data_IF_240957723672
#
_entry.id   IF_240957723672
#
_cell.length_a   1.000
_cell.length_b   1.000
_cell.length_c   1.000
_cell.angle_alpha   90.00
_cell.angle_beta   90.00
_cell.angle_gamma   90.00
#
_symmetry.space_group_name_H-M   'P 1'
#
loop_
_entity.id
_entity.type
_entity.pdbx_description
1 polymer ?
#
# COMPACT_ATOMS: atom_id res chain seq x y z
N UNK A 1 -8.26 -57.79 24.88
CA UNK A 1 -9.67 -57.75 26.11
C UNK A 1 -10.63 -56.16 25.47
N UNK A 2 -11.43 -56.07 24.48
CA UNK A 2 -12.79 -57.15 25.22
C UNK A 2 -13.19 -56.81 26.53
N UNK A 3 -14.37 -56.86 26.92
CA UNK A 3 -15.47 -56.83 26.45
C UNK A 3 -16.35 -55.75 27.12
N UNK A 4 -17.44 -54.94 26.06
CA UNK A 4 -19.08 -55.18 26.33
C UNK A 4 -19.55 -55.71 27.86
N UNK A 5 -20.75 -55.36 28.27
CA UNK A 5 -22.28 -54.90 27.44
C UNK A 5 -23.19 -54.65 28.67
N UNK A 6 -23.53 -53.25 28.16
CA UNK A 6 -25.01 -52.81 27.86
C UNK A 6 -25.84 -53.25 28.60
N UNK A 7 -27.00 -51.94 28.84
CA UNK A 7 -28.48 -51.52 28.63
C UNK A 7 -28.92 -50.12 28.81
N UNK A 8 -29.95 -50.32 28.60
CA UNK A 8 -30.79 -50.68 27.98
C UNK A 8 -32.08 -49.61 27.62
N UNK A 9 -32.11 -48.93 26.17
CA UNK A 9 -33.34 -49.16 25.39
C UNK A 9 -34.73 -48.71 25.68
N UNK A 10 -36.03 -48.21 24.90
CA UNK A 10 -36.20 -48.13 23.47
C UNK A 10 -36.85 -46.43 23.40
N UNK A 11 -37.19 -46.77 22.16
CA UNK A 11 -37.35 -45.25 21.31
C UNK A 11 -39.24 -45.20 21.08
N UNK A 12 -39.72 -44.40 20.51
CA UNK A 12 -40.92 -44.02 19.35
C UNK A 12 -42.01 -43.96 20.20
N UNK A 13 -42.86 -42.55 19.32
CA UNK A 13 -44.42 -42.97 18.55
C UNK A 13 -45.24 -41.57 19.88
N UNK A 14 -45.57 -40.37 19.23
CA UNK A 14 -46.70 -39.11 19.11
C UNK A 14 -46.38 -38.24 18.54
N UNK A 15 -46.59 -38.04 17.27
CA UNK A 15 -47.63 -38.52 16.81
C UNK A 15 -49.09 -38.42 17.71
N UNK A 16 -49.66 -36.83 17.73
CA UNK A 16 -51.15 -36.56 18.16
C UNK A 16 -50.89 -35.37 18.30
N UNK A 17 -50.20 -34.29 18.71
CA UNK A 17 -50.23 -32.61 19.34
C UNK A 17 -50.42 -31.85 18.74
N UNK A 18 -50.06 -31.70 17.45
CA UNK A 18 -50.58 -30.41 16.43
C UNK A 18 -50.96 -30.75 15.28
N UNK A 19 -52.15 -31.40 15.35
CA UNK A 19 -52.85 -31.44 14.28
C UNK A 19 -54.57 -31.70 15.12
N UNK A 20 -54.63 -30.12 15.33
CA UNK A 20 -55.87 -29.70 15.85
C UNK A 20 -55.80 -28.16 16.17
N UNK A 21 -55.66 -27.46 15.27
CA UNK A 21 -55.78 -25.54 15.05
C UNK A 21 -55.82 -25.35 13.70
N UNK A 22 -56.86 -24.67 13.55
CA UNK A 22 -57.15 -23.49 11.82
C UNK A 22 -56.45 -23.83 11.17
N UNK A 23 -57.01 -24.49 9.72
CA UNK A 23 -57.04 -24.06 8.93
C UNK A 23 -58.05 -22.86 9.07
N UNK A 24 -56.86 -21.79 8.76
CA UNK A 24 -57.18 -20.64 8.14
C UNK A 24 -56.14 -19.72 8.20
N UNK A 25 -55.44 -19.35 7.13
CA UNK A 25 -54.63 -18.42 6.90
C UNK A 25 -53.77 -18.43 5.38
N UNK A 26 -54.36 -18.88 4.19
CA UNK A 26 -53.70 -18.79 3.11
C UNK A 26 -53.53 -17.79 2.82
N UNK A 27 -52.22 -16.94 3.03
CA UNK A 27 -52.12 -15.34 2.94
C UNK A 27 -50.72 -14.85 3.07
N UNK A 28 -49.83 -15.48 3.71
CA UNK A 28 -48.47 -15.28 4.42
C UNK A 28 -47.58 -15.50 3.53
N UNK A 29 -47.71 -16.50 2.70
CA UNK A 29 -46.81 -17.41 2.05
C UNK A 29 -46.60 -16.45 0.39
N UNK A 30 -47.80 -15.74 -0.44
CA UNK A 30 -47.60 -14.80 -1.72
C UNK A 30 -46.87 -13.30 -1.20
N UNK A 31 -46.74 -13.01 0.06
CA UNK A 31 -46.18 -11.84 0.54
C UNK A 31 -44.51 -12.10 -0.26
N UNK A 32 -44.00 -13.23 0.65
CA UNK A 32 -42.45 -13.53 1.00
C UNK A 32 -42.13 -13.02 -0.41
N UNK A 33 -42.58 -13.40 -1.88
CA UNK A 33 -42.34 -13.37 -3.47
C UNK A 33 -42.43 -11.70 -3.65
N UNK A 34 -43.58 -11.22 -3.30
CA UNK A 34 -43.32 -9.35 -3.49
C UNK A 34 -42.01 -8.56 -3.48
N UNK A 35 -41.79 -8.73 -2.23
CA UNK A 35 -40.61 -7.62 -1.58
C UNK A 35 -39.31 -8.03 -2.87
N UNK A 36 -38.91 -8.94 -3.02
CA UNK A 36 -37.54 -9.36 -3.70
C UNK A 36 -37.61 -9.25 -5.43
N UNK A 37 -38.89 -8.69 -5.57
CA UNK A 37 -39.24 -8.40 -7.32
C UNK A 37 -39.44 -7.07 -7.14
N UNK A 38 -39.52 -5.81 -5.92
CA UNK A 38 -39.55 -4.87 -5.59
C UNK A 38 -37.75 -4.30 -6.18
N UNK A 39 -36.77 -5.03 -5.23
CA UNK A 39 -35.89 -4.64 -5.76
C UNK A 39 -35.54 -5.19 -7.25
N UNK A 40 -35.84 -5.70 -7.71
CA UNK A 40 -35.37 -5.72 -8.94
C UNK A 40 -35.90 -4.57 -10.49
N UNK A 41 -36.34 -3.59 -9.25
CA UNK A 41 -37.20 -2.52 -10.20
C UNK A 41 -35.83 -0.83 -10.45
N UNK A 42 -35.79 -0.91 -8.95
CA UNK A 42 -34.40 -0.34 -9.34
C UNK A 42 -33.10 0.16 -8.96
N UNK A 43 -32.45 -1.33 -9.90
CA UNK A 43 -31.45 -1.28 -10.44
C UNK A 43 -31.37 -0.90 -11.96
N UNK A 44 -30.84 0.60 -11.70
CA UNK A 44 -30.60 1.35 -12.43
C UNK A 44 -29.12 0.91 -13.44
N UNK A 45 -28.39 0.23 -12.90
CA UNK A 45 -26.85 0.13 -13.50
C UNK A 45 -26.49 -1.22 -12.88
N UNK A 46 -25.77 -1.87 -13.50
CA UNK A 46 -25.07 -3.19 -13.01
C UNK A 46 -23.84 -3.14 -12.24
N UNK A 47 -23.48 -2.01 -10.90
CA UNK A 47 -22.30 -1.69 -10.58
C UNK A 47 -22.16 -2.92 -9.28
N UNK A 48 -21.18 -2.79 -8.53
CA UNK A 48 -20.49 -4.19 -7.96
C UNK A 48 -21.55 -3.94 -6.86
N UNK A 49 -21.88 -2.75 -6.01
CA UNK A 49 -22.68 -2.57 -4.97
C UNK A 49 -24.23 -3.44 -5.07
N UNK A 50 -25.12 -3.01 -6.17
CA UNK A 50 -26.45 -3.39 -7.12
C UNK A 50 -26.07 -5.18 -6.60
N UNK A 51 -25.01 -5.75 -7.31
CA UNK A 51 -25.24 -6.97 -7.35
C UNK A 51 -24.61 -7.42 -5.97
N UNK A 52 -23.41 -7.27 -5.21
CA UNK A 52 -23.88 -7.37 -3.87
C UNK A 52 -24.94 -7.59 -2.99
N UNK A 53 -25.78 -6.58 -3.13
CA UNK A 53 -26.80 -6.25 -2.46
C UNK A 53 -28.03 -7.42 -3.21
N UNK A 54 -28.32 -7.98 -4.53
CA UNK A 54 -28.69 -8.56 -4.73
C UNK A 54 -28.61 -9.56 -4.19
N UNK A 55 -27.10 -10.26 -4.55
CA UNK A 55 -26.87 -11.70 -4.33
C UNK A 55 -26.97 -12.01 -3.13
N UNK A 56 -26.88 -10.97 -2.12
CA UNK A 56 -27.36 -11.20 -0.64
C UNK A 56 -28.82 -11.23 -0.10
N UNK A 57 -29.47 -10.51 -1.16
CA UNK A 57 -30.99 -10.50 -0.78
C UNK A 57 -31.81 -11.81 -1.49
N UNK A 58 -30.80 -12.84 -2.09
CA UNK A 58 -31.11 -14.00 -2.69
C UNK A 58 -30.57 -15.39 -1.22
N UNK A 59 -29.88 -14.49 -0.31
CA UNK A 59 -29.23 -15.46 0.82
C UNK A 59 -27.77 -16.13 -0.13
N UNK A 60 -27.15 -15.46 -0.89
CA UNK A 60 -25.87 -15.79 -1.20
C UNK A 60 -24.62 -14.61 -1.01
N UNK A 61 -25.15 -13.91 -0.02
CA UNK A 61 -24.25 -13.03 0.58
C UNK A 61 -22.79 -13.57 1.35
N UNK A 62 -23.17 -14.56 2.09
CA UNK A 62 -22.38 -15.81 2.45
C UNK A 62 -21.06 -15.61 1.69
N UNK A 63 -19.88 -15.07 2.45
CA UNK A 63 -18.75 -15.48 2.02
C UNK A 63 -18.23 -16.58 0.87
N UNK A 64 -18.30 -17.76 0.98
CA UNK A 64 -18.64 -18.88 0.15
C UNK A 64 -19.57 -18.48 -1.25
N UNK A 65 -19.97 -18.49 -1.87
CA UNK A 65 -20.43 -18.14 -3.02
C UNK A 65 -19.66 -17.18 -3.54
N UNK A 66 -19.47 -16.08 -3.16
CA UNK A 66 -18.48 -15.54 -4.10
C UNK A 66 -16.85 -16.09 -4.53
N UNK A 67 -16.58 -16.66 -2.84
CA UNK A 67 -15.21 -17.47 -3.11
C UNK A 67 -14.96 -18.32 -3.56
N UNK A 68 -15.96 -19.58 -3.60
CA UNK A 68 -16.13 -20.63 -4.53
C UNK A 68 -16.45 -20.16 -6.14
N UNK A 69 -17.32 -19.04 -6.17
CA UNK A 69 -17.48 -18.71 -8.16
C UNK A 69 -16.01 -17.79 -8.23
N UNK A 70 -15.40 -17.14 -7.41
CA UNK A 70 -13.98 -16.68 -7.50
C UNK A 70 -12.94 -17.81 -7.60
N UNK A 71 -12.97 -18.43 -7.33
CA UNK A 71 -12.37 -20.19 -6.92
C UNK A 71 -12.32 -20.72 -8.62
N UNK A 72 -13.50 -20.99 -8.59
CA UNK A 72 -13.85 -21.58 -10.23
C UNK A 72 -12.64 -20.96 -11.34
N UNK A 73 -13.61 -19.47 -11.31
CA UNK A 73 -13.22 -18.36 -12.32
C UNK A 73 -11.37 -18.68 -12.52
N UNK A 74 -11.10 -18.76 -11.12
CA UNK A 74 -9.40 -18.93 -11.03
C UNK A 74 -8.66 -20.59 -11.86
N UNK A 75 -9.42 -21.70 -11.44
CA UNK A 75 -10.07 -23.10 -12.13
C UNK A 75 -9.79 -23.19 -12.80
N UNK A 76 -10.55 -22.38 -13.87
CA UNK A 76 -10.54 -22.21 -15.12
C UNK A 76 -9.56 -21.07 -16.10
N UNK A 77 -8.98 -22.44 -16.46
CA UNK A 77 -7.63 -22.48 -17.33
C UNK A 77 -7.86 -22.12 -19.06
N UNK A 78 -9.09 -22.05 -19.02
CA UNK A 78 -9.45 -22.19 -20.89
C UNK A 78 -10.44 -20.87 -20.78
N UNK A 79 -10.52 -19.95 -21.76
CA UNK A 79 -11.39 -18.98 -22.13
C UNK A 79 -12.26 -19.77 -23.28
N UNK A 80 -13.52 -19.73 -22.75
CA UNK A 80 -14.61 -20.82 -23.20
C UNK A 80 -15.45 -19.49 -24.64
N UNK A 81 -16.42 -19.74 -25.34
CA UNK A 81 -17.50 -19.02 -26.09
C UNK A 81 -18.61 -18.27 -25.24
N UNK A 82 -18.91 -18.81 -23.86
CA UNK A 82 -19.72 -18.12 -23.21
C UNK A 82 -19.24 -17.06 -22.05
N UNK A 83 -17.68 -17.50 -21.79
CA UNK A 83 -16.73 -16.18 -21.62
C UNK A 83 -16.97 -14.86 -22.41
N UNK A 84 -16.42 -15.53 -23.55
CA UNK A 84 -16.46 -14.42 -24.56
C UNK A 84 -18.03 -13.48 -24.77
N UNK A 85 -19.15 -14.29 -24.76
CA UNK A 85 -19.70 -13.31 -24.61
C UNK A 85 -20.41 -12.70 -23.29
N UNK A 86 -20.30 -13.43 -22.62
CA UNK A 86 -20.45 -12.48 -21.24
C UNK A 86 -18.76 -11.38 -20.69
N UNK A 87 -18.41 -11.55 -21.35
CA UNK A 87 -17.27 -10.46 -21.29
C UNK A 87 -17.64 -9.42 -22.58
N UNK A 88 -18.04 -9.91 -23.88
CA UNK A 88 -18.55 -8.90 -24.78
C UNK A 88 -19.73 -7.72 -24.88
N UNK A 89 -20.95 -8.94 -23.57
CA UNK A 89 -22.29 -7.92 -23.31
C UNK A 89 -21.58 -6.83 -22.34
N UNK A 90 -20.23 -6.81 -21.55
CA UNK A 90 -19.93 -5.98 -20.19
C UNK A 90 -18.90 -4.79 -20.77
N UNK A 91 -18.54 -5.22 -22.21
CA UNK A 91 -17.69 -4.38 -22.56
C UNK A 91 -18.67 -3.51 -23.84
N UNK A 92 -19.86 -3.65 -24.14
CA UNK A 92 -20.61 -2.86 -25.12
C UNK A 92 -20.34 -3.84 -26.49
N UNK A 93 -19.80 -4.59 -27.08
CA UNK A 93 -19.37 -5.37 -27.86
C UNK A 93 -20.36 -6.57 -28.42
N UNK A 94 -21.04 -6.16 -29.87
CA UNK A 94 -21.43 -7.66 -30.63
C UNK A 94 -20.37 -8.30 -31.01
N UNK A 95 -20.44 -9.55 -31.27
CA UNK A 95 -19.90 -10.64 -32.25
C UNK A 95 -20.62 -11.74 -32.53
N UNK A 96 -20.69 -12.23 -33.73
CA UNK A 96 -21.06 -13.61 -34.26
C UNK A 96 -20.55 -14.58 -33.68
N UNK A 97 -21.47 -15.92 -33.09
CA UNK A 97 -20.85 -16.95 -33.17
C UNK A 97 -19.47 -17.46 -33.89
N UNK A 98 -19.91 -17.39 -34.98
CA UNK A 98 -18.27 -17.53 -35.92
C UNK A 98 -17.22 -16.66 -35.21
N UNK A 99 -16.96 -15.16 -35.18
CA UNK A 99 -16.53 -14.15 -34.79
C UNK A 99 -16.00 -14.97 -33.41
N UNK A 100 -16.49 -15.34 -32.67
CA UNK A 100 -16.41 -15.69 -31.11
C UNK A 100 -15.18 -16.85 -31.18
N UNK A 101 -15.94 -17.62 -32.19
CA UNK A 101 -15.24 -19.61 -32.17
C UNK A 101 -13.90 -19.01 -32.85
N UNK A 102 -13.41 -17.90 -33.75
CA UNK A 102 -12.29 -17.72 -34.32
C UNK A 102 -11.30 -17.23 -33.31
N UNK A 103 -11.86 -15.97 -32.46
CA UNK A 103 -11.28 -15.27 -31.08
C UNK A 103 -10.39 -16.35 -29.96
N UNK A 104 -11.06 -17.15 -29.94
CA UNK A 104 -10.93 -18.64 -28.92
C UNK A 104 -9.37 -18.83 -28.69
N UNK A 105 -9.02 -19.21 -29.83
CA UNK A 105 -7.90 -19.55 -29.77
C UNK A 105 -6.37 -18.99 -29.91
N UNK A 106 -6.71 -16.98 -30.19
CA UNK A 106 -5.32 -16.24 -29.89
C UNK A 106 -5.93 -15.93 -28.08
N UNK A 107 -7.19 -16.00 -28.07
CA UNK A 107 -7.41 -15.64 -26.51
C UNK A 107 -6.53 -16.74 -25.33
N UNK A 108 -6.90 -17.55 -25.98
CA UNK A 108 -6.22 -18.90 -24.99
C UNK A 108 -4.73 -19.03 -25.09
N UNK A 109 -4.05 -18.54 -26.22
CA UNK A 109 -2.61 -18.63 -26.40
C UNK A 109 -2.20 -17.11 -25.46
N UNK A 110 -3.44 -16.36 -25.50
CA UNK A 110 -2.52 -15.11 -24.63
C UNK A 110 -3.00 -15.30 -23.25
N UNK A 111 -3.54 -16.24 -22.87
CA UNK A 111 -3.75 -16.62 -21.20
C UNK A 111 -2.88 -17.34 -20.72
N UNK A 112 -2.23 -18.65 -21.93
CA UNK A 112 -1.14 -18.93 -21.12
C UNK A 112 0.13 -17.77 -21.21
N UNK A 113 0.09 -17.64 -22.31
CA UNK A 113 1.52 -16.59 -22.35
C UNK A 113 1.81 -15.55 -21.30
N UNK A 114 0.51 -14.93 -20.59
CA UNK A 114 0.27 -14.49 -19.56
C UNK A 114 0.65 -15.31 -18.09
N UNK A 115 0.26 -16.43 -18.16
CA UNK A 115 0.80 -17.10 -16.97
C UNK A 115 1.71 -17.58 -17.19
N UNK A 116 2.65 -17.56 -18.32
CA UNK A 116 4.15 -17.94 -18.04
C UNK A 116 5.31 -16.82 -17.64
N UNK A 117 4.46 -15.72 -18.56
CA UNK A 117 5.27 -14.22 -18.16
C UNK A 117 4.82 -13.62 -16.59
N UNK A 118 3.99 -14.48 -15.76
CA UNK A 118 3.73 -13.98 -14.42
C UNK A 118 4.78 -15.32 -13.57
N UNK A 119 4.75 -15.97 -14.24
CA UNK A 119 5.72 -17.56 -13.49
C UNK A 119 7.06 -16.87 -13.83
N UNK A 120 7.60 -16.08 -14.88
CA UNK A 120 9.10 -15.43 -14.93
C UNK A 120 9.23 -13.94 -13.83
N UNK A 121 9.90 -14.36 -12.70
CA UNK A 121 9.90 -13.59 -11.78
C UNK A 121 11.40 -12.80 -11.83
N UNK A 122 10.79 -11.68 -12.37
CA UNK A 122 11.45 -10.01 -13.23
C UNK A 122 12.02 -9.43 -11.30
N UNK A 123 13.62 -9.70 -10.85
CA UNK A 123 14.10 -9.18 -9.76
C UNK A 123 14.37 -7.57 -9.50
N UNK A 124 13.57 -7.23 -8.29
CA UNK A 124 13.46 -5.70 -8.72
C UNK A 124 14.25 -4.84 -8.99
N UNK A 125 15.48 -5.56 -8.66
CA UNK A 125 16.58 -4.69 -9.04
C UNK A 125 17.05 -4.66 -10.73
N UNK A 126 16.62 -5.77 -11.42
CA UNK A 126 16.25 -5.54 -12.87
C UNK A 126 16.00 -4.29 -13.40
N UNK A 127 17.00 -3.23 -13.87
CA UNK A 127 16.40 -1.99 -14.51
C UNK A 127 15.34 -2.30 -16.15
N UNK A 128 14.35 -1.12 -16.15
CA UNK A 128 13.34 -1.70 -17.17
C UNK A 128 14.16 -1.40 -18.51
N UNK A 129 13.64 -2.33 -19.63
CA UNK A 129 15.09 -2.30 -20.91
C UNK A 129 14.79 -0.74 -21.66
N UNK A 130 14.11 0.69 -20.89
CA UNK A 130 14.64 1.72 -21.70
C UNK A 130 15.76 2.86 -20.90
N UNK A 131 16.63 2.05 -21.48
CA UNK A 131 17.78 3.28 -21.42
C UNK A 131 17.53 4.59 -21.27
N UNK A 132 17.34 5.57 -20.04
CA UNK A 132 17.24 6.79 -20.54
C UNK A 132 18.59 7.54 -20.23
N UNK A 133 18.86 7.90 -21.30
CA UNK A 133 20.24 8.73 -21.40
C UNK A 133 20.30 10.52 -21.73
N UNK A 134 20.14 10.88 -20.73
CA UNK A 134 19.69 12.28 -20.15
C UNK A 134 21.20 13.50 -20.79
N UNK A 135 21.97 12.65 -21.60
CA UNK A 135 23.06 13.57 -22.66
C UNK A 135 22.50 14.37 -23.30
N UNK A 136 22.80 15.27 -23.77
CA UNK A 136 22.63 16.30 -24.63
C UNK A 136 23.50 15.36 -26.14
N UNK A 137 23.11 15.38 -27.15
CA UNK A 137 23.84 15.06 -28.63
C UNK A 137 25.23 15.72 -28.53
N UNK A 138 26.18 15.17 -28.44
CA UNK A 138 27.30 15.86 -28.45
C UNK A 138 28.00 16.39 -27.38
N UNK A 139 27.64 16.34 -25.72
CA UNK A 139 27.80 16.68 -24.85
C UNK A 139 28.18 15.60 -23.88
N UNK A 140 30.16 15.23 -23.50
CA UNK A 140 29.87 14.37 -22.35
C UNK A 140 29.74 15.31 -21.11
N UNK A 141 28.55 14.48 -19.89
CA UNK A 141 28.64 14.69 -18.50
C UNK A 141 29.98 15.17 -17.88
N UNK A 142 30.52 15.97 -17.38
CA UNK A 142 31.73 15.77 -16.25
C UNK A 142 31.73 14.19 -15.66
N UNK A 143 32.69 13.91 -15.71
CA UNK A 143 32.85 12.59 -14.74
C UNK A 143 34.35 12.64 -14.05
N UNK A 144 34.72 14.07 -14.05
CA UNK A 144 35.79 14.30 -13.17
C UNK A 144 35.08 13.99 -11.64
N UNK A 145 35.24 13.53 -10.72
CA UNK A 145 35.39 13.88 -9.36
C UNK A 145 36.07 14.77 -8.81
N UNK A 146 35.46 15.91 -8.20
CA UNK A 146 35.68 16.97 -8.01
C UNK A 146 35.36 16.95 -6.47
N UNK A 147 36.29 17.85 -5.62
CA UNK A 147 36.06 17.47 -3.87
C UNK A 147 34.81 18.59 -3.45
N UNK A 148 34.12 18.06 -2.87
CA UNK A 148 32.39 18.86 -1.95
C UNK A 148 33.31 20.13 -2.01
N UNK A 149 32.48 21.08 -1.90
CA UNK A 149 33.02 22.57 -1.96
C UNK A 149 32.14 22.81 0.07
N UNK A 150 31.97 23.03 1.10
CA UNK A 150 31.61 23.25 1.70
C UNK A 150 31.41 24.89 1.69
N UNK A 151 29.81 25.05 1.76
CA UNK A 151 29.46 26.56 2.22
C UNK A 151 29.57 26.75 3.52
N UNK A 152 29.96 28.13 3.93
CA UNK A 152 30.87 28.71 4.62
C UNK A 152 29.72 29.39 5.44
N UNK A 153 29.06 29.47 6.37
CA UNK A 153 28.32 30.48 7.08
C UNK A 153 29.10 30.57 8.18
N UNK A 154 29.71 32.20 8.30
CA UNK A 154 30.41 32.51 9.30
C UNK A 154 29.81 33.10 10.08
N UNK A 155 30.56 33.44 11.67
CA UNK A 155 29.37 33.52 12.86
C UNK A 155 28.23 32.53 13.00
N UNK A 156 28.19 31.39 13.04
CA UNK A 156 26.71 30.75 12.71
C UNK A 156 26.26 30.20 14.09
N UNK A 157 25.71 31.04 14.46
CA UNK A 157 25.01 30.46 16.52
C UNK A 157 23.91 29.53 16.33
N UNK A 158 23.69 28.73 17.15
CA UNK A 158 22.85 27.69 17.47
C UNK A 158 21.10 28.68 17.59
N UNK A 159 20.12 28.79 17.24
CA UNK A 159 18.96 29.29 17.52
C UNK A 159 18.53 28.77 19.08
N UNK A 160 17.92 29.97 20.48
CA UNK A 160 17.68 28.70 21.07
C UNK A 160 16.35 28.15 21.22
N UNK A 161 15.18 28.45 20.14
CA UNK A 161 14.09 28.16 19.87
C UNK A 161 14.42 27.61 18.74
N UNK A 162 13.73 25.86 19.09
CA UNK A 162 13.28 24.97 18.75
C UNK A 162 12.38 24.92 17.27
N UNK A 163 11.74 26.06 16.88
CA UNK A 163 10.97 25.68 16.09
C UNK A 163 11.79 26.32 14.99
N UNK A 164 12.75 27.81 15.35
CA UNK A 164 13.39 28.10 14.42
C UNK A 164 14.10 26.90 13.81
N UNK A 165 14.84 26.45 14.78
CA UNK A 165 16.15 25.24 14.78
C UNK A 165 15.45 24.28 13.44
N UNK A 166 13.93 23.92 14.00
CA UNK A 166 13.14 22.21 12.58
C UNK A 166 13.19 23.09 11.24
N UNK A 167 13.21 24.70 11.30
CA UNK A 167 13.54 25.47 9.86
C UNK A 167 14.93 25.81 9.18
N UNK A 168 15.69 25.79 9.97
CA UNK A 168 16.94 26.19 9.16
C UNK A 168 17.30 24.96 7.95
N UNK A 169 17.74 25.94 7.11
CA UNK A 169 18.33 25.28 5.94
C UNK A 169 19.47 23.88 6.38
N UNK A 170 19.39 23.38 5.94
CA UNK A 170 20.26 21.59 5.62
C UNK A 170 21.80 21.94 6.79
N UNK A 171 21.81 22.88 5.22
CA UNK A 171 23.72 23.73 5.20
C UNK A 171 24.33 24.43 6.15
N UNK A 172 23.02 24.91 6.97
CA UNK A 172 23.37 25.19 8.88
C UNK A 172 22.93 24.41 9.62
N UNK A 173 22.01 23.70 10.01
CA UNK A 173 21.94 22.25 10.66
C UNK A 173 23.04 21.49 10.74
N UNK A 174 23.90 21.33 9.02
CA UNK A 174 25.30 20.41 9.10
C UNK A 174 26.27 21.26 9.62
N UNK A 175 26.41 22.39 9.56
CA UNK A 175 27.65 23.08 10.19
C UNK A 175 27.01 23.41 11.64
N UNK A 176 25.63 23.55 12.09
CA UNK A 176 26.08 23.24 13.51
C UNK A 176 26.54 22.01 14.16
N UNK A 177 26.14 20.70 13.75
CA UNK A 177 26.30 19.72 14.05
C UNK A 177 27.89 19.25 13.90
N UNK A 178 28.04 19.70 12.66
CA UNK A 178 30.02 19.88 12.70
C UNK A 178 30.87 20.52 13.48
N UNK A 179 30.49 21.37 13.84
CA UNK A 179 30.63 22.60 15.16
C UNK A 179 30.40 22.33 16.51
N UNK A 180 29.92 21.23 16.44
CA UNK A 180 29.15 20.77 18.08
C UNK A 180 28.33 21.94 18.65
N UNK A 181 28.15 22.87 18.00
CA UNK A 181 26.52 23.30 18.70
C UNK A 181 25.47 22.53 18.97
N UNK A 182 24.90 21.86 18.19
CA UNK A 182 24.08 20.88 17.85
C UNK A 182 24.57 19.49 17.94
N UNK A 183 23.73 18.32 18.65
CA UNK A 183 24.20 16.84 18.21
C UNK A 183 22.85 16.53 17.67
N UNK A 184 23.62 14.95 16.34
CA UNK A 184 22.86 15.04 15.93
C UNK A 184 21.48 14.00 16.40
N UNK A 185 21.77 13.60 17.86
CA UNK A 185 20.70 12.58 18.60
C UNK A 185 19.69 13.72 19.23
N UNK A 186 20.45 15.36 19.47
CA UNK A 186 18.71 16.45 19.61
C UNK A 186 17.94 16.38 18.58
N UNK A 187 19.15 17.11 17.02
CA UNK A 187 18.13 17.47 16.01
C UNK A 187 17.14 15.82 15.34
N UNK A 188 18.08 14.64 15.83
CA UNK A 188 16.55 13.12 15.16
C UNK A 188 15.40 13.47 16.44
N UNK A 189 15.87 13.52 17.91
CA UNK A 189 14.68 13.76 18.74
C UNK A 189 13.56 14.59 18.16
N UNK A 190 14.00 16.17 17.99
CA UNK A 190 13.46 16.74 17.41
C UNK A 190 12.09 16.77 16.51
N UNK A 191 12.83 15.79 15.08
CA UNK A 191 12.06 15.61 14.25
C UNK A 191 11.15 14.68 14.48
N UNK A 192 11.43 13.75 15.49
CA UNK A 192 11.00 12.42 15.91
C UNK A 192 9.75 13.48 16.35
N UNK A 193 9.66 14.13 17.28
CA UNK A 193 8.38 14.88 18.31
C UNK A 193 7.85 15.27 17.00
N UNK A 194 8.14 15.87 16.47
CA UNK A 194 7.61 16.44 15.30
C UNK A 194 6.90 16.07 14.47
N UNK A 195 7.09 14.58 14.04
CA UNK A 195 6.60 13.72 13.14
C UNK A 195 5.45 13.08 13.85
N UNK A 196 5.62 12.79 15.16
CA UNK A 196 4.84 12.47 16.11
C UNK A 196 3.61 13.21 16.73
N UNK A 197 3.90 14.75 16.96
CA UNK A 197 3.13 15.86 16.83
C UNK A 197 1.86 15.84 15.84
N UNK A 198 3.02 16.23 14.50
CA UNK A 198 1.89 16.84 12.73
C UNK A 198 1.60 15.36 12.20
N UNK A 199 1.75 14.25 12.63
CA UNK A 199 2.17 13.12 11.42
C UNK A 199 0.48 12.90 11.02
N UNK A 200 -0.22 12.83 12.50
CA UNK A 200 -1.12 12.21 12.54
C UNK A 200 -2.28 13.27 12.03
N UNK A 201 -2.20 14.29 11.97
CA UNK A 201 -3.02 15.49 11.80
C UNK A 201 -2.91 15.70 9.82
N UNK A 202 -1.83 15.33 9.86
CA UNK A 202 -1.33 15.70 8.04
C UNK A 202 -1.53 14.54 7.01
N UNK A 203 -2.25 13.22 8.22
CA UNK A 203 -1.86 11.64 7.40
C UNK A 203 -0.68 11.78 6.61
N UNK A 204 0.36 11.87 7.27
CA UNK A 204 1.88 12.28 6.33
C UNK A 204 2.82 10.73 6.37
N UNK A 205 2.94 9.75 7.83
CA UNK A 205 3.71 8.96 8.28
C UNK A 205 2.89 7.23 7.83
N UNK A 206 3.90 6.72 7.36
CA UNK A 206 3.61 5.30 7.49
C UNK A 206 4.24 4.69 8.78
N UNK A 207 5.20 4.62 8.89
CA UNK A 207 6.33 4.24 9.97
C UNK A 207 7.22 5.18 10.79
N UNK A 208 7.09 5.42 11.95
CA UNK A 208 8.59 6.07 12.43
C UNK A 208 9.37 4.80 12.94
N UNK A 209 10.88 5.42 12.92
CA UNK A 209 11.84 4.83 13.02
C UNK A 209 12.90 5.10 14.20
N UNK A 210 12.09 5.47 15.57
CA UNK A 210 12.63 6.28 16.74
C UNK A 210 13.62 5.43 16.83
N UNK A 211 13.83 3.92 17.66
CA UNK A 211 14.87 3.25 17.85
C UNK A 211 16.20 3.22 16.82
N UNK A 212 15.87 2.95 15.67
CA UNK A 212 17.02 2.50 14.61
C UNK A 212 17.48 4.28 14.46
N UNK A 213 16.59 5.16 14.61
CA UNK A 213 17.34 6.94 14.00
C UNK A 213 17.86 6.63 14.94
N UNK A 214 17.59 7.07 16.66
CA UNK A 214 18.76 7.22 17.53
C UNK A 214 19.81 6.44 18.11
N UNK A 215 19.93 4.94 17.25
CA UNK A 215 20.66 4.70 17.23
C UNK A 215 21.76 5.44 16.23
N UNK A 216 21.75 5.27 15.21
CA UNK A 216 22.40 6.08 14.15
C UNK A 216 23.04 7.63 14.35
N UNK A 217 21.75 8.43 15.15
CA UNK A 217 22.08 9.37 16.19
C UNK A 217 23.61 9.30 16.47
N UNK A 218 23.44 8.55 17.44
CA UNK A 218 24.35 8.13 18.63
C UNK A 218 25.42 7.55 18.01
N UNK A 219 25.31 7.61 17.10
CA UNK A 219 26.59 6.72 16.36
C UNK A 219 27.01 8.23 15.77
N UNK A 220 26.29 8.56 14.70
CA UNK A 220 26.97 9.78 14.24
C UNK A 220 27.99 10.77 15.23
N UNK A 221 27.26 10.81 16.43
CA UNK A 221 27.50 11.75 17.49
C UNK A 221 29.01 11.43 18.20
N UNK A 222 29.25 10.15 18.03
CA UNK A 222 30.31 9.50 19.00
C UNK A 222 31.56 9.55 17.94
N UNK A 223 31.27 9.50 16.27
CA UNK A 223 32.26 9.42 15.10
C UNK A 223 32.51 11.09 15.18
N UNK A 224 31.58 12.02 15.22
CA UNK A 224 31.59 13.70 14.95
C UNK A 224 32.65 14.14 16.38
N UNK A 225 32.39 13.60 17.83
CA UNK A 225 33.30 13.52 18.47
C UNK A 225 34.94 13.44 18.50
N UNK A 226 35.21 12.18 17.67
CA UNK A 226 36.38 11.29 17.58
C UNK A 226 37.04 12.15 15.93
N UNK A 227 36.45 13.04 15.83
CA UNK A 227 36.98 13.38 14.54
C UNK A 227 36.50 13.24 12.82
N UNK A 228 36.09 11.96 12.80
CA UNK A 228 35.60 11.70 11.68
C UNK A 228 33.81 12.52 11.42
N UNK A 229 34.10 12.87 10.80
CA UNK A 229 32.98 14.01 9.39
C UNK A 229 33.07 13.53 8.20
N UNK A 230 31.97 12.55 7.87
CA UNK A 230 31.76 11.85 6.44
C UNK A 230 31.13 12.99 5.92
N UNK A 231 30.34 14.12 5.97
CA UNK A 231 30.07 14.73 4.97
C UNK A 231 28.87 15.68 5.82
N UNK A 232 27.97 16.67 4.39
CA UNK A 232 27.26 17.60 4.80
C UNK A 232 26.09 16.81 5.35
N UNK A 233 25.77 15.48 5.11
CA UNK A 233 24.70 14.76 5.49
C UNK A 233 24.94 14.01 7.27
N UNK A 234 25.82 14.39 7.23
CA UNK A 234 26.46 13.65 8.59
C UNK A 234 25.57 13.93 9.86
N UNK A 235 24.81 13.46 10.28
CA UNK A 235 24.03 13.60 11.54
C UNK A 235 22.84 14.55 11.15
N UNK A 236 22.33 14.30 9.95
CA UNK A 236 21.11 14.84 9.61
C UNK A 236 20.10 13.73 9.24
N UNK A 237 18.81 14.69 10.78
CA UNK A 237 17.39 13.07 9.86
C UNK A 237 17.02 13.18 8.55
N UNK A 238 16.42 12.49 8.10
CA UNK A 238 15.71 12.69 6.71
C UNK A 238 14.35 11.53 7.05
N UNK A 239 13.41 11.86 5.89
CA UNK A 239 12.40 10.75 5.96
C UNK A 239 12.23 10.30 4.35
N UNK A 240 12.07 8.91 4.14
CA UNK A 240 11.83 8.30 3.10
C UNK A 240 10.57 7.96 2.77
N UNK A 241 10.23 8.65 1.40
CA UNK A 241 8.95 8.30 0.69
C UNK A 241 9.07 6.69 0.60
N UNK A 242 7.62 6.06 1.36
CA UNK A 242 7.32 4.57 1.14
C UNK A 242 7.25 3.46 0.01
N UNK A 243 8.17 4.17 -0.55
CA UNK A 243 8.39 3.08 -1.87
C UNK A 243 10.03 2.84 -2.14
N UNK A 244 10.48 3.30 -1.23
CA UNK A 244 12.23 3.09 -1.22
C UNK A 244 12.35 2.04 0.11
N UNK A 245 12.63 0.90 -0.42
CA UNK A 245 12.62 -0.41 0.82
C UNK A 245 13.78 -0.18 1.79
N UNK A 246 13.77 -0.24 3.04
CA UNK A 246 14.01 0.28 4.20
C UNK A 246 14.02 -1.58 4.80
N UNK A 247 15.50 -2.25 4.89
CA UNK A 247 15.62 -3.06 5.77
C UNK A 247 15.00 -3.15 7.26
N UNK A 248 14.33 -4.34 7.21
CA UNK A 248 13.75 -4.53 8.90
C UNK A 248 12.23 -3.49 8.91
N UNK A 249 11.72 -2.84 8.23
CA UNK A 249 10.71 -1.97 7.93
C UNK A 249 9.66 -2.04 6.75
N UNK A 250 8.80 -1.56 7.03
CA UNK A 250 7.39 -1.90 5.94
C UNK A 250 7.60 -0.89 4.98
N UNK A 251 7.36 -1.28 3.91
CA UNK A 251 7.36 -0.61 2.56
C UNK A 251 6.07 -1.05 1.68
N UNK A 252 5.19 -0.49 1.72
CA UNK A 252 4.01 -0.59 1.55
C UNK A 252 3.26 0.09 0.24
N UNK A 253 4.47 0.93 -0.40
CA UNK A 253 3.67 1.56 -1.64
C UNK A 253 2.28 2.69 -1.18
N UNK A 254 1.39 2.40 0.08
CA UNK A 254 0.55 3.25 -0.14
C UNK A 254 -0.68 2.50 -0.64
N UNK A 255 -0.54 0.73 -0.45
CA UNK A 255 -1.75 0.01 -1.17
C UNK A 255 -1.97 -1.45 -0.43
N UNK A 256 -3.56 -1.07 -0.16
CA UNK A 256 -4.06 -2.67 0.67
C UNK A 256 -3.60 -3.52 0.54
N UNK A 257 -3.15 -3.73 -0.78
CA UNK A 257 -2.55 -5.47 -0.60
C UNK A 257 -1.07 -5.74 -0.22
N UNK A 258 -0.40 -4.57 0.07
CA UNK A 258 1.09 -4.66 0.67
C UNK A 258 1.11 -3.74 2.01
N UNK A 259 0.06 -3.13 3.10
CA UNK A 259 0.10 -2.75 3.59
C UNK A 259 0.74 -3.23 4.55
N UNK A 260 1.36 -4.49 5.11
CA UNK A 260 2.39 -5.21 5.78
C UNK A 260 3.74 -6.06 5.03
N UNK A 261 4.16 -5.28 3.72
CA UNK A 261 4.96 -5.77 3.16
C UNK A 261 6.29 -5.14 3.43
N UNK A 262 7.28 -5.98 3.74
CA UNK A 262 8.65 -5.80 4.30
C UNK A 262 9.64 -6.59 3.04
N UNK A 263 10.67 -5.89 2.66
CA UNK A 263 11.40 -6.06 1.79
C UNK A 263 12.56 -5.92 2.43
N UNK A 264 13.48 -7.46 2.18
CA UNK A 264 14.69 -7.40 2.75
C UNK A 264 16.37 -7.04 2.37
N UNK A 265 15.69 -6.01 2.12
CA UNK A 265 17.06 -4.94 1.53
C UNK A 265 16.91 -3.43 1.30
N UNK A 266 17.97 -2.71 1.96
CA UNK A 266 17.53 -1.46 1.85
C UNK A 266 18.05 -0.57 0.48
N UNK A 267 17.18 0.20 0.02
CA UNK A 267 17.08 0.20 -1.57
C UNK A 267 18.63 1.10 -1.80
N UNK A 268 19.19 1.46 -2.50
CA UNK A 268 20.61 1.87 -3.04
C UNK A 268 20.61 3.69 -2.68
N UNK A 269 19.43 3.89 -3.00
CA UNK A 269 19.48 5.50 -2.27
C UNK A 269 19.26 5.47 -0.41
N UNK A 270 18.56 4.57 0.22
CA UNK A 270 18.89 4.42 1.78
C UNK A 270 20.39 4.25 2.05
N UNK A 271 20.69 2.90 1.64
CA UNK A 271 22.18 2.82 1.50
C UNK A 271 23.12 4.02 1.53
N UNK A 272 22.95 4.90 0.50
CA UNK A 272 24.07 5.45 0.04
C UNK A 272 23.99 7.24 0.86
N UNK A 273 22.70 7.10 1.69
CA UNK A 273 22.14 8.75 2.45
C UNK A 273 22.69 7.80 3.63
N UNK A 274 22.56 6.18 4.19
CA UNK A 274 22.98 5.94 5.52
C UNK A 274 25.35 5.64 5.52
N UNK A 275 25.43 5.58 4.39
CA UNK A 275 27.11 5.34 3.94
C UNK A 275 27.25 6.99 4.48
N UNK A 276 26.49 7.89 3.71
CA UNK A 276 26.96 9.40 4.04
C UNK A 276 26.86 10.33 5.61
N UNK A 277 25.98 9.07 6.16
CA UNK A 277 26.27 9.23 7.72
C UNK A 277 24.47 9.83 8.31
N UNK A 278 23.93 10.16 6.77
CA UNK A 278 22.26 10.73 7.54
C UNK A 278 21.34 9.87 8.01
N UNK A 279 20.30 10.32 8.75
CA UNK A 279 19.60 9.48 10.00
C UNK A 279 18.52 9.12 9.20
N UNK A 280 17.90 8.12 8.63
CA UNK A 280 16.21 7.85 8.45
C UNK A 280 15.67 7.65 9.49
N UNK A 281 14.35 8.53 9.85
CA UNK A 281 13.74 9.13 10.58
C UNK A 281 12.33 7.72 10.42
N UNK A 282 12.17 8.34 9.37
CA UNK A 282 10.49 7.55 8.89
C UNK A 282 10.16 7.23 7.34
N UNK A 283 9.44 6.51 7.51
CA UNK A 283 8.24 6.01 5.92
C UNK A 283 7.27 7.33 6.03
N UNK A 284 7.80 7.99 5.11
CA UNK A 284 6.63 8.93 4.44
C UNK A 284 5.10 8.50 3.44
N UNK A 285 4.33 9.11 3.67
CA UNK A 285 3.34 8.23 2.81
C UNK A 285 3.72 8.90 1.60
N UNK A 286 2.50 8.11 0.29
CA UNK A 286 2.56 8.40 -0.97
C UNK A 286 0.92 7.81 -1.60
N UNK A 287 0.78 8.55 -2.41
CA UNK A 287 -0.28 8.25 -3.59
C UNK A 287 -0.23 6.39 -3.80
N UNK A 288 -1.12 5.42 -3.42
CA UNK A 288 -1.21 4.24 -3.51
C UNK A 288 -0.47 3.94 -5.38
N UNK A 289 0.68 3.17 -5.40
CA UNK A 289 1.48 2.83 -6.47
C UNK A 289 1.76 4.08 -6.89
N UNK A 290 2.35 4.68 -6.38
CA UNK A 290 2.97 6.13 -6.80
C UNK A 290 1.86 6.75 -7.55
N UNK A 291 0.54 7.11 -7.45
CA UNK A 291 -0.41 7.67 -7.98
C UNK A 291 -1.46 8.61 -6.61
N UNK A 292 -1.28 10.02 -7.18
CA UNK A 292 -2.29 10.81 -6.07
C UNK A 292 -1.73 11.04 -4.99
N UNK A 293 -2.21 11.33 -3.71
CA UNK A 293 -2.29 11.70 -2.50
C UNK A 293 -3.16 10.73 -1.82
N UNK A 294 -3.48 9.81 -2.17
CA UNK A 294 -4.65 8.77 -1.11
C UNK A 294 -3.72 7.37 -1.24
N UNK A 295 -3.98 6.43 -0.09
CA UNK A 295 -3.11 5.73 0.72
C UNK A 295 -4.46 4.93 1.37
N UNK A 296 -4.08 3.50 1.57
CA UNK A 296 -4.90 2.67 2.87
C UNK A 296 -5.25 3.47 3.86
N UNK A 297 -4.39 4.04 4.13
CA UNK A 297 -4.33 4.53 5.40
C UNK A 297 -5.23 5.95 5.39
N UNK A 298 -5.53 6.95 4.29
CA UNK A 298 -6.41 7.68 4.14
C UNK A 298 -6.05 8.50 2.55
N UNK A 299 -5.88 10.26 3.47
CA UNK A 299 -5.09 11.48 2.05
C UNK A 299 -4.48 12.33 3.35
N UNK A 300 -3.52 12.12 2.19
CA UNK A 300 -2.23 13.17 3.08
C UNK A 300 -3.03 15.03 2.87
N UNK A 301 -2.39 15.27 4.02
CA UNK A 301 -3.24 16.85 4.33
C UNK A 301 -2.04 17.81 3.88
N UNK A 302 -2.65 18.88 3.22
CA UNK A 302 -1.87 20.03 2.78
C UNK A 302 -1.49 20.96 4.18
N UNK A 303 -0.18 20.94 4.79
CA UNK A 303 -0.17 21.49 5.86
C UNK A 303 -0.39 23.23 5.86
N UNK A 304 -1.08 23.86 4.68
CA UNK A 304 -0.99 25.01 4.18
C UNK A 304 -2.69 25.67 4.43
N UNK A 305 -3.55 24.32 4.26
CA UNK A 305 -4.93 23.72 4.30
C UNK A 305 -5.52 22.37 4.14
N UNK A 306 -5.87 21.82 6.01
CA UNK A 306 -6.02 20.83 5.67
C UNK A 306 -7.14 20.46 5.38
N UNK A 307 -8.14 20.77 4.42
CA UNK A 307 -9.17 20.61 3.76
C UNK A 307 -8.90 20.27 2.41
N UNK A 308 -7.16 20.40 2.08
CA UNK A 308 -6.64 20.18 1.05
C UNK A 308 -5.70 18.81 1.29
N UNK A 309 -5.60 18.14 0.11
CA UNK A 309 -4.39 17.11 0.07
C UNK A 309 -3.05 17.64 -0.21
N UNK A 310 -2.11 16.93 -0.21
CA UNK A 310 -0.68 17.34 -0.48
C UNK A 310 -0.14 17.32 -2.18
N UNK A 311 -1.03 16.42 -2.54
CA UNK A 311 -0.89 16.33 -4.50
C UNK A 311 -0.21 15.28 -4.36
N UNK A 312 0.11 14.51 -5.55
CA UNK A 312 0.67 13.63 -5.84
C UNK A 312 1.77 13.34 -6.44
N UNK A 313 2.75 12.11 -6.42
CA UNK A 313 2.76 11.16 -5.27
C UNK A 313 3.16 10.62 -3.93
N UNK A 314 4.46 11.74 -4.29
CA UNK A 314 5.09 11.67 -3.10
C UNK A 314 4.60 12.74 -1.87
N UNK A 315 3.40 12.34 -1.45
CA UNK A 315 2.55 13.76 -1.09
C UNK A 315 3.01 13.81 0.58
N UNK A 316 3.54 12.71 1.28
CA UNK A 316 4.06 12.39 2.75
C UNK A 316 5.06 13.14 2.98
N UNK A 317 5.97 12.85 1.45
CA UNK A 317 7.36 13.89 1.47
C UNK A 317 7.74 15.35 1.30
N UNK A 318 6.45 16.18 0.72
CA UNK A 318 6.06 17.58 0.61
C UNK A 318 5.15 17.95 1.79
N UNK A 319 4.72 17.11 2.49
CA UNK A 319 3.77 17.51 3.85
C UNK A 319 4.51 17.91 4.94
#
# INVERSE_FOLDING_TARGET
MLTRNRSDHPARTCVAALYARTISAHRPFLKACEEPMKILKDIKSVDRRGFMAFMSGFGLGGTMFPGVLWAQIQARREITSEILEDAAAVAGLDFTAEEREMMLGGLNRNLDSYAQLREFGVPNQVAPAVQFDPTLPGRDLPSERRPFRFTRHVDLRRPADAETLAFMPLSQLSQLIRTRQLSSTELTTLYLERLERHGPTLESVITLMSDRALEHAARADREIASGTYRGPLHGIPWGAKDLLAAEGFRTTWGAVPYEDQVIAEDATVVRRLEDAGAILVAKLTLGALAQGDYWYGGRTRNPWNLEQGSSGSSAGSAA
#
